data_IF_263145913614
#
_entry.id   IF_263145913614
#
_cell.length_a   1.000
_cell.length_b   1.000
_cell.length_c   1.000
_cell.angle_alpha   90.00
_cell.angle_beta   90.00
_cell.angle_gamma   90.00
#
_symmetry.space_group_name_H-M   'P 1'
#
loop_
_entity.id
_entity.type
_entity.pdbx_description
1 polymer ?
#
# COMPACT_ATOMS: atom_id res chain seq x y z
N UNK A 1 17.98 -0.10 31.47
CA UNK A 1 16.59 -0.71 30.75
C UNK A 1 16.48 -0.29 29.43
N UNK A 2 16.45 -1.81 28.56
CA UNK A 2 16.12 -0.79 27.04
C UNK A 2 14.80 -1.87 26.48
N UNK A 3 13.45 -0.80 26.16
CA UNK A 3 12.42 -1.73 26.60
C UNK A 3 12.64 -2.95 25.72
N UNK A 4 12.29 -4.08 25.75
CA UNK A 4 11.91 -5.21 25.19
C UNK A 4 10.90 -5.73 23.96
N UNK A 5 9.95 -4.71 24.26
CA UNK A 5 7.89 -5.19 23.47
C UNK A 5 8.19 -4.05 22.98
N UNK A 6 7.98 -4.17 20.97
CA UNK A 6 7.71 -3.45 20.38
C UNK A 6 6.80 -4.13 19.37
N UNK A 7 5.53 -3.13 19.12
CA UNK A 7 4.71 -3.76 17.71
C UNK A 7 5.59 -3.85 16.33
N UNK A 8 5.86 -4.58 15.88
CA UNK A 8 6.44 -4.76 14.00
C UNK A 8 5.22 -5.13 13.28
N UNK A 9 5.10 -4.81 12.13
CA UNK A 9 4.42 -4.80 11.38
C UNK A 9 4.81 -6.09 10.56
N UNK A 10 3.83 -7.02 10.08
CA UNK A 10 4.62 -8.28 9.18
C UNK A 10 4.16 -8.29 7.90
N UNK A 11 5.71 -8.77 6.90
CA UNK A 11 5.51 -8.97 5.56
C UNK A 11 6.16 -7.34 5.22
N UNK A 12 6.73 -6.01 6.07
CA UNK A 12 7.02 -4.82 5.11
C UNK A 12 7.50 -4.90 3.77
N UNK A 13 7.80 -6.18 3.31
CA UNK A 13 8.40 -5.96 2.29
C UNK A 13 8.13 -6.70 0.78
N UNK A 14 6.78 -6.95 1.48
CA UNK A 14 5.46 -7.31 0.45
C UNK A 14 5.02 -6.18 -0.30
N UNK A 15 4.75 -6.23 -1.90
CA UNK A 15 3.67 -5.39 -2.45
C UNK A 15 3.90 -6.04 -4.17
N UNK A 16 2.20 -6.26 -4.56
CA UNK A 16 2.02 -6.20 -5.89
C UNK A 16 2.42 -5.18 -6.77
N UNK A 17 3.58 -5.07 -7.38
CA UNK A 17 4.01 -4.27 -8.07
C UNK A 17 3.66 -3.92 -9.66
N UNK A 18 3.24 -5.71 -9.84
CA UNK A 18 2.61 -5.65 -11.54
C UNK A 18 0.84 -4.89 -11.62
N UNK A 19 0.15 -5.01 -10.17
CA UNK A 19 -1.04 -4.85 -10.13
C UNK A 19 -0.57 -3.45 -9.91
N UNK A 20 0.10 -2.33 -9.24
CA UNK A 20 0.65 -0.90 -9.48
C UNK A 20 1.18 -0.50 -10.32
N UNK A 21 1.63 -1.38 -11.45
CA UNK A 21 2.87 -0.95 -12.64
C UNK A 21 3.84 -0.50 -12.38
N UNK A 22 4.20 -0.88 -10.81
CA UNK A 22 5.66 -0.91 -10.72
C UNK A 22 6.62 -1.23 -11.25
N UNK A 23 8.06 -0.89 -11.71
CA UNK A 23 9.37 -1.79 -11.78
C UNK A 23 9.93 -2.63 -10.34
N UNK A 24 10.58 -3.77 -10.40
CA UNK A 24 11.58 -3.75 -9.64
C UNK A 24 12.05 -2.84 -9.22
N UNK A 25 12.93 -2.12 -10.12
CA UNK A 25 14.15 -1.52 -9.49
C UNK A 25 12.90 -0.17 -8.55
N UNK A 26 12.01 0.14 -9.11
CA UNK A 26 11.40 1.52 -8.28
C UNK A 26 10.70 0.73 -6.91
N UNK A 27 10.27 -0.74 -7.19
CA UNK A 27 10.19 -0.86 -6.02
C UNK A 27 10.78 -0.78 -4.42
N UNK A 28 12.14 -1.33 -4.79
CA UNK A 28 13.39 -1.73 -4.34
C UNK A 28 14.27 -0.20 -3.65
N UNK A 29 13.05 0.83 -4.38
CA UNK A 29 13.74 2.30 -3.95
C UNK A 29 12.39 3.35 -3.01
N UNK A 30 10.92 2.33 -2.90
CA UNK A 30 10.24 3.47 -2.46
C UNK A 30 10.37 2.99 -1.13
N UNK A 31 9.99 3.99 -0.30
CA UNK A 31 9.50 3.67 1.03
C UNK A 31 8.24 2.51 1.45
N UNK A 32 8.54 1.74 2.88
CA UNK A 32 7.86 0.52 2.89
C UNK A 32 6.45 1.01 2.99
N UNK A 33 6.22 1.62 3.97
CA UNK A 33 5.08 2.67 4.48
C UNK A 33 4.04 3.16 3.22
N UNK A 34 4.77 3.83 2.57
CA UNK A 34 4.38 4.17 1.29
C UNK A 34 3.62 2.60 -0.02
N UNK A 35 4.29 1.51 -0.28
CA UNK A 35 4.04 0.20 -0.67
C UNK A 35 2.51 -0.13 0.04
N UNK A 36 2.71 -0.39 1.39
CA UNK A 36 1.53 -0.68 2.22
C UNK A 36 0.57 0.40 1.85
N UNK A 37 0.48 1.40 2.07
CA UNK A 37 -0.43 2.37 1.96
C UNK A 37 -1.54 2.17 0.70
N UNK A 38 -0.93 2.18 -0.94
CA UNK A 38 -1.24 1.94 -1.99
C UNK A 38 -2.44 0.56 -1.98
N UNK A 39 -1.76 -0.25 -1.20
CA UNK A 39 -2.34 -1.65 -0.86
C UNK A 39 -3.97 -1.47 -0.44
N UNK A 40 -3.37 -1.07 1.07
CA UNK A 40 -4.41 -0.87 2.09
C UNK A 40 -5.70 -0.21 1.66
N UNK A 41 -5.19 1.36 0.53
CA UNK A 41 -6.28 2.21 0.09
C UNK A 41 -7.08 1.71 -0.53
N UNK A 42 -6.39 0.59 -1.74
CA UNK A 42 -7.09 0.02 -2.66
C UNK A 42 -8.04 -1.06 -2.17
N UNK A 43 -7.49 -1.90 -1.23
CA UNK A 43 -8.76 -2.82 -0.46
C UNK A 43 -9.84 -2.21 0.75
N UNK A 44 -9.23 -1.12 0.87
CA UNK A 44 -10.40 0.17 1.64
C UNK A 44 -11.81 0.60 0.40
N UNK A 45 -11.25 0.74 -0.68
CA UNK A 45 -12.28 1.23 -1.38
C UNK A 45 -13.39 0.27 -2.07
N UNK A 46 -12.53 -1.27 -2.37
CA UNK A 46 -13.09 -2.62 -2.55
C UNK A 46 -13.86 -3.03 -1.37
N UNK A 47 -13.50 -2.67 -0.36
CA UNK A 47 -14.32 -3.87 0.75
C UNK A 47 -15.63 -2.44 1.04
N UNK A 48 -15.29 -1.37 0.80
CA UNK A 48 -16.46 -0.28 0.63
C UNK A 48 -17.29 -0.58 -0.60
N UNK A 49 -16.95 -1.45 -1.37
CA UNK A 49 -18.21 -2.18 -2.30
C UNK A 49 -17.92 -0.86 -3.71
N UNK A 50 -17.18 -0.17 -3.49
CA UNK A 50 -16.96 0.59 -4.57
C UNK A 50 -15.91 0.22 -5.77
N UNK A 51 -15.98 0.03 -7.20
CA UNK A 51 -15.01 0.18 -8.03
C UNK A 51 -13.95 1.25 -8.19
N UNK A 52 -12.43 0.66 -7.35
CA UNK A 52 -11.69 1.68 -7.97
C UNK A 52 -11.73 2.84 -9.15
N UNK A 53 -12.27 2.47 -10.39
CA UNK A 53 -11.98 2.94 -11.45
C UNK A 53 -13.30 4.26 -11.72
N UNK A 54 -14.40 3.90 -10.69
CA UNK A 54 -15.33 4.78 -10.48
C UNK A 54 -14.57 6.16 -9.95
N UNK A 55 -13.98 6.11 -9.24
CA UNK A 55 -12.94 7.36 -8.36
C UNK A 55 -11.74 7.53 -9.75
N UNK A 56 -11.71 7.54 -10.56
CA UNK A 56 -10.70 8.02 -11.17
C UNK A 56 -11.04 9.07 -11.88
N UNK A 57 -10.91 10.34 -11.78
CA UNK A 57 -10.58 11.97 -11.97
C UNK A 57 -11.68 12.55 -11.64
N UNK A 58 -12.51 11.93 -9.79
CA UNK A 58 -12.99 12.97 -9.06
C UNK A 58 -12.79 13.45 -8.57
N UNK A 59 -13.46 15.00 -7.64
CA UNK A 59 -12.48 15.72 -7.07
C UNK A 59 -12.39 15.02 -5.41
N UNK A 60 -11.05 13.81 -5.42
CA UNK A 60 -11.25 12.58 -4.17
C UNK A 60 -9.50 13.39 -3.71
N UNK A 61 -9.49 13.38 -2.60
CA UNK A 61 -8.10 14.01 -2.00
C UNK A 61 -8.15 13.90 -0.46
#
# INVERSE_FOLDING_TARGET
DIPQRTGKINNLEKFDAEYFNVSFNEVSMMDPMGRMLLEHTYEAIVDAGINPKDLRGTNTG
#
